data_IF_180020218204
#
_entry.id   IF_180020218204
#
_cell.length_a   1.000
_cell.length_b   1.000
_cell.length_c   1.000
_cell.angle_alpha   90.00
_cell.angle_beta   90.00
_cell.angle_gamma   90.00
#
_symmetry.space_group_name_H-M   'P 1'
#
loop_
_entity.id
_entity.type
_entity.pdbx_description
1 polymer ?
#
# COMPACT_ATOMS: atom_id res chain seq x y z
N UNK A 1 -6.11 -45.42 -5.60
CA UNK A 1 -7.02 -45.67 -4.32
C UNK A 1 -7.17 -44.04 -3.78
N UNK A 2 -8.45 -43.58 -3.85
CA UNK A 2 -9.04 -42.95 -2.61
C UNK A 2 -9.64 -41.37 -3.18
N UNK A 3 -11.09 -42.38 -3.83
CA UNK A 3 -12.06 -41.88 -4.35
C UNK A 3 -12.64 -40.62 -3.21
N UNK A 4 -12.87 -39.19 -3.19
CA UNK A 4 -13.72 -38.33 -2.18
C UNK A 4 -15.07 -38.02 -3.53
N UNK A 5 -15.92 -38.49 -3.82
CA UNK A 5 -17.31 -38.18 -4.31
C UNK A 5 -18.10 -36.61 -3.64
N UNK A 6 -17.83 -35.92 -4.19
CA UNK A 6 -18.48 -34.74 -3.68
C UNK A 6 -20.07 -34.43 -3.96
N UNK A 7 -20.80 -34.77 -2.89
CA UNK A 7 -22.41 -34.29 -2.80
C UNK A 7 -22.81 -33.62 -3.27
N UNK A 8 -23.56 -33.30 -4.12
CA UNK A 8 -24.86 -32.23 -5.11
C UNK A 8 -26.00 -32.36 -4.08
N UNK A 9 -25.96 -31.42 -3.39
CA UNK A 9 -27.37 -31.12 -2.52
C UNK A 9 -28.33 -30.39 -3.57
N UNK A 10 -29.24 -30.81 -4.25
CA UNK A 10 -29.93 -30.17 -4.41
C UNK A 10 -31.56 -29.36 -3.35
N UNK A 11 -31.81 -28.17 -3.38
CA UNK A 11 -32.85 -27.41 -2.92
C UNK A 11 -32.60 -25.90 -3.38
N UNK A 12 -33.62 -26.18 -4.30
CA UNK A 12 -34.84 -25.65 -4.65
C UNK A 12 -35.72 -25.03 -5.84
N UNK A 13 -36.81 -25.26 -6.26
CA UNK A 13 -37.65 -24.60 -7.35
C UNK A 13 -37.78 -23.15 -6.53
N UNK A 14 -38.01 -22.06 -6.91
CA UNK A 14 -38.66 -20.62 -6.79
C UNK A 14 -38.18 -19.75 -7.93
N UNK A 15 -39.62 -19.39 -8.60
CA UNK A 15 -39.90 -18.78 -9.58
C UNK A 15 -39.01 -17.70 -9.95
N UNK A 16 -39.12 -17.36 -11.58
CA UNK A 16 -38.96 -16.15 -12.19
C UNK A 16 -39.41 -15.57 -12.22
N UNK A 17 -39.32 -14.07 -11.47
CA UNK A 17 -40.40 -12.57 -12.17
C UNK A 17 -39.47 -11.91 -11.77
N UNK A 18 -39.04 -11.65 -13.08
CA UNK A 18 -38.49 -10.02 -12.92
C UNK A 18 -39.92 -9.20 -13.65
N UNK A 19 -39.68 -7.76 -12.23
CA UNK A 19 -40.55 -6.64 -13.02
C UNK A 19 -39.78 -5.32 -13.93
N UNK A 20 -40.30 -5.56 -15.60
CA UNK A 20 -39.95 -4.12 -15.90
C UNK A 20 -40.78 -3.05 -15.41
N UNK A 21 -40.30 -1.66 -15.47
CA UNK A 21 -40.96 -0.12 -15.34
C UNK A 21 -42.35 0.11 -15.12
N UNK A 22 -43.03 0.55 -14.79
CA UNK A 22 -43.37 1.83 -14.96
C UNK A 22 -43.82 2.07 -13.40
N UNK A 23 -43.92 3.78 -13.08
CA UNK A 23 -44.38 4.54 -12.53
C UNK A 23 -44.01 6.06 -11.95
N UNK A 24 -44.81 6.95 -13.27
CA UNK A 24 -44.65 8.20 -12.89
C UNK A 24 -44.56 8.31 -11.47
N UNK A 25 -44.48 9.09 -10.29
CA UNK A 25 -45.43 10.21 -9.99
C UNK A 25 -43.97 11.31 -9.62
N UNK A 26 -45.11 12.43 -9.43
CA UNK A 26 -44.78 13.81 -10.10
C UNK A 26 -44.69 14.39 -9.01
N UNK A 27 -43.46 15.48 -8.72
CA UNK A 27 -42.71 16.46 -8.09
C UNK A 27 -43.86 17.36 -7.03
N UNK A 28 -44.03 17.54 -5.98
CA UNK A 28 -44.74 18.33 -5.17
C UNK A 28 -44.09 18.56 -4.27
N UNK A 29 -43.50 20.10 -4.59
CA UNK A 29 -43.03 21.05 -3.97
C UNK A 29 -43.73 21.30 -2.73
N UNK A 30 -43.47 21.45 -1.42
CA UNK A 30 -43.36 22.29 -0.01
C UNK A 30 -42.51 22.54 0.12
N UNK A 31 -42.51 24.39 0.28
CA UNK A 31 -42.02 25.01 0.97
C UNK A 31 -42.50 25.01 2.03
N UNK A 32 -41.28 24.99 3.29
CA UNK A 32 -41.23 25.62 4.88
C UNK A 32 -40.36 26.62 5.23
N UNK A 33 -40.37 27.79 5.08
CA UNK A 33 -39.11 28.60 5.92
C UNK A 33 -39.27 28.82 7.37
N UNK A 34 -37.79 29.01 7.84
CA UNK A 34 -37.26 29.71 9.43
C UNK A 34 -36.74 28.41 9.59
N UNK A 35 -35.05 28.49 10.40
CA UNK A 35 -34.35 29.61 10.49
C UNK A 35 -33.28 29.68 11.76
N UNK A 36 -32.37 30.40 12.05
CA UNK A 36 -31.54 30.47 13.24
C UNK A 36 -30.27 29.90 12.91
N UNK A 37 -29.29 29.90 12.99
CA UNK A 37 -27.31 29.71 13.16
C UNK A 37 -27.61 29.01 15.11
N UNK A 38 -26.08 28.22 15.27
CA UNK A 38 -25.57 28.22 16.10
C UNK A 38 -24.54 27.14 16.06
N UNK A 39 -23.70 27.54 16.11
CA UNK A 39 -21.88 26.71 16.41
C UNK A 39 -22.47 26.24 17.91
N UNK A 40 -21.98 24.81 17.86
CA UNK A 40 -21.20 24.25 18.97
C UNK A 40 -20.11 23.04 19.21
N UNK A 41 -18.91 23.76 19.93
CA UNK A 41 -17.82 23.11 19.63
C UNK A 41 -18.04 21.85 21.21
N UNK A 42 -17.52 21.25 20.94
CA UNK A 42 -17.20 20.20 22.17
C UNK A 42 -17.98 18.97 22.50
N UNK A 43 -17.68 17.80 22.82
CA UNK A 43 -17.00 17.21 24.01
C UNK A 43 -16.65 15.30 23.67
N UNK A 44 -15.85 14.89 23.57
CA UNK A 44 -15.58 13.54 23.74
C UNK A 44 -15.95 13.02 25.56
N UNK A 45 -16.89 11.76 25.98
CA UNK A 45 -16.79 11.13 26.75
C UNK A 45 -17.66 10.13 26.51
N UNK A 46 -16.61 9.00 26.60
CA UNK A 46 -16.92 7.67 27.39
C UNK A 46 -18.09 6.91 27.64
N UNK A 47 -18.08 5.64 26.99
CA UNK A 47 -18.87 4.71 27.48
C UNK A 47 -18.85 4.20 28.73
N UNK A 48 -19.59 4.50 30.13
CA UNK A 48 -20.31 4.05 30.88
C UNK A 48 -21.38 2.79 30.42
N UNK A 49 -20.67 1.44 30.94
CA UNK A 49 -21.39 0.30 31.16
C UNK A 49 -22.48 0.55 32.48
N UNK A 50 -23.86 0.83 32.65
CA UNK A 50 -24.77 -0.11 33.53
C UNK A 50 -25.58 -1.00 32.87
N UNK A 51 -25.32 -2.05 33.04
CA UNK A 51 -26.25 -3.54 33.27
C UNK A 51 -27.67 -2.97 34.56
N UNK A 52 -28.86 -3.03 33.50
CA UNK A 52 -30.17 -3.41 34.49
C UNK A 52 -30.78 -4.14 33.64
N UNK A 53 -31.35 -5.69 34.32
CA UNK A 53 -31.69 -6.53 33.15
C UNK A 53 -33.59 -6.80 33.99
N UNK A 54 -34.55 -6.86 32.77
CA UNK A 54 -35.74 -7.43 32.84
C UNK A 54 -37.06 -6.40 32.40
N UNK A 55 -38.04 -6.96 31.53
CA UNK A 55 -38.32 -8.36 31.19
C UNK A 55 -38.71 -8.22 29.92
N UNK A 56 -38.49 -9.50 28.97
CA UNK A 56 -39.86 -9.70 27.44
C UNK A 56 -40.27 -8.01 27.45
N UNK A 57 -39.71 -7.47 25.99
CA UNK A 57 -40.53 -7.18 24.87
C UNK A 57 -39.79 -7.89 23.43
N UNK A 58 -41.01 -8.53 22.69
CA UNK A 58 -40.48 -9.17 21.04
C UNK A 58 -39.36 -8.35 20.49
N UNK A 59 -38.49 -8.90 20.00
CA UNK A 59 -37.42 -8.42 19.46
C UNK A 59 -38.05 -7.18 18.29
N UNK A 60 -38.20 -6.14 18.18
CA UNK A 60 -38.02 -5.00 17.74
C UNK A 60 -37.13 -5.46 16.30
N UNK A 61 -38.07 -5.72 15.05
CA UNK A 61 -37.12 -6.21 14.15
C UNK A 61 -35.99 -4.45 13.88
N UNK A 62 -34.84 -4.25 14.25
CA UNK A 62 -34.00 -3.48 14.51
C UNK A 62 -34.19 -2.74 12.86
N UNK A 63 -34.80 -1.69 12.60
CA UNK A 63 -35.09 -1.15 11.49
C UNK A 63 -32.79 -0.89 11.24
N UNK A 64 -32.47 -1.63 9.74
CA UNK A 64 -30.85 -1.08 10.02
C UNK A 64 -30.55 0.48 9.93
N UNK A 65 -29.79 0.92 11.21
CA UNK A 65 -28.95 1.99 11.08
C UNK A 65 -29.08 2.55 10.04
N UNK A 66 -29.90 3.53 9.70
CA UNK A 66 -29.29 4.40 8.29
C UNK A 66 -28.29 5.12 8.09
N UNK A 67 -27.60 4.53 7.70
CA UNK A 67 -25.85 5.29 6.96
C UNK A 67 -26.21 6.63 6.53
N UNK A 68 -25.79 7.34 7.28
CA UNK A 68 -26.07 8.89 6.72
C UNK A 68 -25.78 8.96 5.23
N UNK A 69 -26.53 10.00 4.85
CA UNK A 69 -26.53 10.26 3.50
C UNK A 69 -25.00 10.29 2.71
N UNK A 70 -24.07 11.01 3.59
CA UNK A 70 -22.34 11.38 2.99
C UNK A 70 -21.69 9.60 2.73
N UNK A 71 -21.86 9.07 3.83
CA UNK A 71 -21.18 7.39 3.84
C UNK A 71 -21.55 7.04 2.74
N UNK A 72 -23.13 6.90 2.82
CA UNK A 72 -23.44 6.15 0.99
C UNK A 72 -22.84 7.05 -0.28
N UNK A 73 -22.73 8.12 -0.57
CA UNK A 73 -21.99 8.69 -1.34
C UNK A 73 -20.61 8.49 -1.52
N UNK A 74 -19.87 8.18 -0.42
CA UNK A 74 -18.39 7.45 -0.15
C UNK A 74 -18.64 6.29 -0.41
N UNK A 75 -19.65 5.16 -0.13
CA UNK A 75 -19.40 3.84 -0.49
C UNK A 75 -19.63 3.22 -2.03
N UNK A 76 -20.03 4.58 -2.34
CA UNK A 76 -20.66 4.03 -4.03
C UNK A 76 -19.74 4.18 -5.03
N UNK A 77 -18.32 4.90 -4.49
CA UNK A 77 -17.29 5.45 -5.39
C UNK A 77 -16.42 4.22 -5.17
N UNK A 78 -16.19 3.60 -4.61
CA UNK A 78 -15.56 2.07 -3.99
C UNK A 78 -15.87 1.16 -4.57
N UNK A 79 -15.51 0.52 -5.54
CA UNK A 79 -16.00 -1.02 -6.37
C UNK A 79 -14.95 -2.07 -5.42
N UNK A 80 -15.50 -3.31 -6.01
CA UNK A 80 -14.61 -4.27 -5.17
C UNK A 80 -14.05 -4.09 -6.27
N UNK A 81 -12.88 -5.78 -5.81
CA UNK A 81 -12.04 -6.40 -6.74
C UNK A 81 -12.92 -7.55 -6.92
N UNK A 82 -13.09 -7.89 -8.23
CA UNK A 82 -13.34 -9.25 -8.83
C UNK A 82 -11.69 -10.58 -8.46
N UNK A 83 -12.22 -11.02 -7.50
CA UNK A 83 -11.44 -11.89 -7.10
C UNK A 83 -11.61 -13.71 -7.28
N UNK A 84 -12.54 -13.76 -7.50
CA UNK A 84 -13.26 -14.83 -7.45
C UNK A 84 -13.46 -14.65 -9.13
N UNK A 85 -12.80 -16.03 -9.69
CA UNK A 85 -12.66 -16.43 -11.15
C UNK A 85 -14.21 -16.68 -11.33
N UNK A 86 -14.71 -16.34 -12.63
CA UNK A 86 -15.82 -16.63 -13.19
C UNK A 86 -15.62 -17.61 -14.04
N UNK A 87 -15.93 -19.40 -13.42
CA UNK A 87 -15.93 -20.22 -14.12
C UNK A 87 -16.72 -20.56 -15.08
N UNK A 88 -17.06 -19.69 -16.13
CA UNK A 88 -17.77 -19.82 -17.42
C UNK A 88 -17.46 -20.38 -18.40
N UNK A 89 -18.09 -20.84 -19.81
CA UNK A 89 -17.62 -21.66 -20.11
C UNK A 89 -16.63 -21.17 -21.08
N UNK A 90 -16.45 -20.21 -21.30
CA UNK A 90 -14.97 -19.80 -22.22
C UNK A 90 -13.95 -20.21 -21.12
N UNK A 91 -13.53 -19.78 -19.80
CA UNK A 91 -12.59 -20.10 -19.12
C UNK A 91 -12.17 -21.49 -19.09
N UNK A 92 -13.12 -22.57 -18.87
CA UNK A 92 -13.35 -24.05 -18.98
C UNK A 92 -12.45 -24.71 -20.24
N UNK A 93 -12.75 -23.41 -21.90
CA UNK A 93 -12.62 -23.97 -23.36
C UNK A 93 -10.93 -23.56 -23.27
N UNK A 94 -10.49 -22.31 -22.70
CA UNK A 94 -9.10 -21.68 -22.49
C UNK A 94 -8.63 -22.93 -21.84
N UNK A 95 -9.09 -23.04 -20.35
CA UNK A 95 -7.86 -24.21 -19.52
C UNK A 95 -7.65 -25.30 -20.10
N UNK A 96 -8.92 -26.19 -20.99
CA UNK A 96 -9.24 -27.36 -22.02
C UNK A 96 -8.11 -27.19 -22.97
N UNK A 97 -7.89 -26.31 -23.59
CA UNK A 97 -6.97 -25.79 -24.81
C UNK A 97 -5.38 -25.80 -24.64
N UNK A 98 -5.36 -25.40 -23.02
CA UNK A 98 -3.94 -25.44 -22.76
C UNK A 98 -3.13 -26.63 -22.71
N UNK A 99 -2.15 -26.37 -23.42
CA UNK A 99 -1.07 -27.82 -23.04
C UNK A 99 -0.60 -27.94 -22.07
N UNK A 100 -0.13 -28.77 -21.44
CA UNK A 100 1.35 -29.11 -20.46
C UNK A 100 2.17 -27.86 -20.47
N UNK A 101 2.88 -27.75 -21.45
CA UNK A 101 4.03 -26.97 -22.38
C UNK A 101 3.06 -25.58 -22.02
N UNK A 102 2.64 -24.63 -22.34
CA UNK A 102 1.95 -23.42 -22.03
C UNK A 102 1.69 -23.57 -20.47
N UNK A 103 1.05 -24.19 -19.85
CA UNK A 103 1.09 -24.16 -18.11
C UNK A 103 1.85 -23.77 -18.00
N UNK A 104 3.43 -24.80 -17.76
CA UNK A 104 4.61 -24.71 -17.43
C UNK A 104 5.07 -23.21 -17.84
N UNK A 105 5.41 -23.04 -18.78
CA UNK A 105 5.13 -21.17 -19.31
C UNK A 105 4.87 -20.21 -18.74
N UNK A 106 3.81 -20.51 -17.98
CA UNK A 106 3.13 -19.88 -17.44
C UNK A 106 3.26 -19.73 -15.90
N UNK A 107 3.75 -20.69 -15.38
CA UNK A 107 4.49 -20.74 -13.85
C UNK A 107 5.52 -20.14 -14.11
N UNK A 108 6.50 -20.57 -15.01
CA UNK A 108 7.58 -19.64 -15.44
C UNK A 108 7.61 -17.86 -15.58
N UNK A 109 6.50 -18.02 -16.21
CA UNK A 109 6.25 -16.52 -16.17
C UNK A 109 5.99 -15.82 -14.79
N UNK A 110 4.97 -16.28 -14.03
CA UNK A 110 5.17 -16.06 -13.06
C UNK A 110 6.19 -15.59 -12.36
N UNK A 111 7.25 -17.00 -11.69
CA UNK A 111 8.65 -16.11 -11.22
C UNK A 111 9.24 -15.50 -11.75
N UNK A 112 9.55 -15.70 -12.98
CA UNK A 112 9.90 -14.11 -14.23
C UNK A 112 9.52 -12.20 -13.76
N UNK A 113 7.94 -12.81 -13.72
CA UNK A 113 7.42 -11.81 -12.66
C UNK A 113 7.74 -11.41 -11.82
N UNK A 114 8.03 -12.29 -10.65
CA UNK A 114 8.02 -11.99 -9.26
C UNK A 114 9.38 -11.66 -9.42
N UNK A 115 10.41 -11.92 -10.44
CA UNK A 115 11.91 -12.02 -9.71
C UNK A 115 12.04 -10.04 -10.66
N UNK A 116 11.58 -9.86 -11.49
CA UNK A 116 11.49 -8.58 -12.20
C UNK A 116 10.58 -7.75 -11.60
N UNK A 117 9.62 -7.67 -10.21
CA UNK A 117 8.98 -7.17 -9.31
C UNK A 117 10.25 -6.79 -8.47
N UNK A 118 10.30 -7.96 -7.93
CA UNK A 118 11.79 -7.90 -6.89
C UNK A 118 13.09 -6.78 -7.34
N UNK A 119 13.50 -6.98 -8.41
CA UNK A 119 14.60 -6.16 -9.19
C UNK A 119 14.00 -4.42 -9.50
N UNK A 120 12.97 -4.15 -9.61
CA UNK A 120 12.83 -2.87 -10.40
C UNK A 120 12.29 -2.14 -9.11
N UNK A 121 11.98 -2.95 -7.77
CA UNK A 121 11.19 -2.42 -6.66
C UNK A 121 12.82 -1.83 -5.65
N UNK A 122 13.57 -2.87 -5.56
CA UNK A 122 15.21 -2.96 -5.28
C UNK A 122 15.78 -1.67 -5.85
N UNK A 123 15.80 -1.32 -7.19
CA UNK A 123 16.69 -0.28 -7.71
C UNK A 123 16.01 1.12 -7.54
N UNK A 124 14.25 1.16 -7.44
CA UNK A 124 13.32 2.42 -6.93
C UNK A 124 13.86 2.70 -5.44
N UNK A 125 13.99 1.83 -4.75
CA UNK A 125 14.38 2.22 -3.37
C UNK A 125 16.40 2.17 -3.06
N UNK A 126 17.47 2.06 -4.00
CA UNK A 126 18.20 2.42 -4.44
C UNK A 126 18.47 4.26 -4.88
N UNK A 127 17.19 4.09 -5.92
CA UNK A 127 17.44 5.35 -6.32
C UNK A 127 16.93 6.74 -5.47
N UNK A 128 15.53 6.18 -4.39
CA UNK A 128 15.49 7.62 -3.58
C UNK A 128 16.23 7.19 -2.64
N UNK A 129 17.31 6.20 -2.07
CA UNK A 129 17.98 6.50 -1.03
C UNK A 129 19.32 7.43 -1.61
N UNK A 130 20.20 7.28 -3.04
CA UNK A 130 20.68 7.54 -3.27
C UNK A 130 20.48 9.63 -3.50
N UNK A 131 19.30 9.85 -4.13
CA UNK A 131 18.55 10.91 -4.39
C UNK A 131 18.53 11.82 -2.79
N UNK A 132 18.09 11.18 -1.88
CA UNK A 132 17.95 11.89 -0.64
C UNK A 132 19.02 12.31 -0.25
N UNK A 133 20.41 11.21 -0.05
CA UNK A 133 21.55 11.20 0.62
C UNK A 133 22.03 12.38 -0.20
N UNK A 134 22.18 12.46 -1.56
CA UNK A 134 22.31 13.86 -2.71
C UNK A 134 22.17 15.03 -2.10
N UNK A 135 20.80 14.76 -1.75
CA UNK A 135 20.29 15.98 -1.89
C UNK A 135 20.12 17.02 -0.64
N UNK A 136 19.98 15.69 0.57
CA UNK A 136 20.15 16.45 1.96
C UNK A 136 21.43 16.71 2.21
N UNK A 137 22.78 16.12 2.01
CA UNK A 137 23.89 16.41 1.84
C UNK A 137 24.19 18.04 1.45
N UNK A 138 23.87 18.34 -0.06
CA UNK A 138 24.07 19.35 -0.81
C UNK A 138 23.53 20.61 0.86
N UNK A 139 22.45 20.48 1.27
CA UNK A 139 21.63 21.41 1.77
C UNK A 139 21.96 21.41 3.36
N UNK A 140 22.83 20.45 3.71
CA UNK A 140 23.18 20.24 5.15
C UNK A 140 25.06 20.65 5.08
N UNK A 141 25.23 20.34 4.03
CA UNK A 141 26.69 21.49 3.87
C UNK A 141 26.68 22.67 3.63
N UNK A 142 25.79 23.02 2.69
CA UNK A 142 25.34 24.97 2.58
C UNK A 142 24.86 25.38 3.80
N UNK A 143 24.09 24.64 5.10
CA UNK A 143 23.69 25.33 6.08
C UNK A 143 24.65 25.12 7.15
N UNK A 144 25.78 23.85 7.30
CA UNK A 144 26.72 24.35 8.02
C UNK A 144 28.15 25.22 7.35
N UNK A 145 27.96 25.52 6.34
CA UNK A 145 29.54 26.32 5.97
C UNK A 145 28.79 27.91 6.26
N UNK A 146 27.44 28.15 6.42
CA UNK A 146 26.98 29.40 6.79
C UNK A 146 26.75 29.74 8.51
N UNK A 147 26.96 28.82 9.13
CA UNK A 147 26.58 28.58 10.56
C UNK A 147 27.74 28.97 11.12
N UNK A 148 29.41 28.22 10.09
CA UNK A 148 30.85 28.30 10.75
C UNK A 148 31.10 29.60 10.69
N UNK A 149 30.42 30.33 9.19
CA UNK A 149 30.82 31.47 8.98
C UNK A 149 29.99 32.75 9.90
N UNK A 150 29.22 32.55 10.30
CA UNK A 150 27.97 33.34 11.29
C UNK A 150 28.83 33.13 12.89
N UNK A 151 29.21 32.43 13.42
CA UNK A 151 29.62 32.48 14.05
C UNK A 151 30.91 33.06 14.98
N UNK A 152 31.62 33.11 14.32
CA UNK A 152 32.33 34.67 14.12
C UNK A 152 32.17 35.47 14.04
N UNK A 153 31.40 36.14 13.28
CA UNK A 153 31.32 37.18 12.99
C UNK A 153 29.67 38.08 13.99
N UNK A 154 28.97 36.84 14.93
CA UNK A 154 27.65 36.97 15.11
C UNK A 154 26.46 37.26 14.05
N UNK A 155 24.90 36.66 14.80
CA UNK A 155 24.09 36.85 13.20
C UNK A 155 23.95 35.65 13.27
N UNK A 156 23.63 34.42 14.17
CA UNK A 156 23.05 33.09 13.33
C UNK A 156 21.63 32.98 13.14
N UNK A 157 20.73 34.36 13.42
CA UNK A 157 19.11 34.36 12.60
C UNK A 157 19.32 34.18 11.37
N UNK A 158 20.47 34.81 10.78
CA UNK A 158 20.71 34.38 9.08
C UNK A 158 20.63 33.10 9.03
N UNK A 159 21.35 32.12 9.33
CA UNK A 159 21.60 30.80 9.28
C UNK A 159 20.34 29.86 9.48
N UNK A 160 19.76 30.83 10.65
CA UNK A 160 18.18 30.21 10.64
C UNK A 160 17.10 30.54 9.52
N UNK A 161 16.95 31.66 9.07
CA UNK A 161 16.37 31.83 8.29
C UNK A 161 17.09 31.13 6.81
N UNK A 162 17.86 31.15 6.67
CA UNK A 162 18.56 30.31 5.35
C UNK A 162 17.99 28.80 5.15
N UNK A 163 18.16 28.11 6.65
CA UNK A 163 17.70 26.69 6.62
C UNK A 163 16.31 26.64 6.86
N UNK A 164 15.34 27.80 6.67
CA UNK A 164 14.05 27.51 6.97
C UNK A 164 13.34 27.54 5.31
N UNK A 165 14.04 28.59 4.67
CA UNK A 165 14.12 29.02 3.28
C UNK A 165 14.29 27.66 2.94
N UNK A 166 14.89 27.09 2.86
CA UNK A 166 16.27 25.63 1.80
C UNK A 166 14.35 24.47 2.50
N UNK A 167 14.59 24.48 3.55
CA UNK A 167 13.09 23.50 4.12
C UNK A 167 11.99 23.61 3.44
N UNK A 168 11.66 24.99 3.20
CA UNK A 168 10.57 25.37 2.87
C UNK A 168 10.19 25.25 1.55
N UNK A 169 11.08 25.48 0.41
CA UNK A 169 11.49 25.58 -0.47
C UNK A 169 11.27 23.64 -1.29
N UNK A 170 12.14 22.81 -0.32
CA UNK A 170 11.96 21.34 -0.88
C UNK A 170 10.48 20.98 -0.34
N UNK A 171 9.82 21.49 0.26
CA UNK A 171 8.19 20.90 0.92
C UNK A 171 7.19 21.72 -0.03
N UNK A 172 7.79 22.66 -0.50
CA UNK A 172 6.55 23.48 -1.22
C UNK A 172 6.84 22.82 -2.28
N UNK A 173 7.74 22.24 -3.09
CA UNK A 173 7.79 21.64 -4.19
C UNK A 173 7.10 20.31 -4.72
N UNK A 174 7.53 19.83 -3.32
CA UNK A 174 7.47 18.52 -2.96
C UNK A 174 5.54 18.18 -2.79
N UNK A 175 4.73 19.13 -1.73
CA UNK A 175 3.26 19.54 -1.65
C UNK A 175 2.48 19.97 -3.23
N UNK A 176 3.01 20.87 -3.98
CA UNK A 176 2.76 21.49 -5.05
C UNK A 176 2.26 20.01 -6.06
N UNK A 177 3.43 19.20 -6.10
CA UNK A 177 3.53 17.77 -7.30
C UNK A 177 2.10 17.12 -6.56
N UNK A 178 2.17 16.77 -5.24
CA UNK A 178 1.34 15.95 -4.54
C UNK A 178 -0.32 16.18 -4.78
N UNK A 179 -0.76 17.50 -4.57
CA UNK A 179 -1.51 18.09 -4.22
C UNK A 179 -2.31 18.77 -5.51
N UNK A 180 -1.59 18.91 -6.66
CA UNK A 180 -2.09 19.57 -8.08
C UNK A 180 -2.04 18.17 -9.53
N UNK A 181 -1.12 17.76 -9.22
CA UNK A 181 -0.84 16.28 -10.13
C UNK A 181 -1.61 14.98 -9.61
N UNK A 182 -1.49 14.37 -8.44
CA UNK A 182 -1.50 12.93 -8.04
C UNK A 182 -2.17 13.20 -6.43
N UNK A 183 -3.32 13.71 -6.07
CA UNK A 183 -3.96 13.93 -4.71
C UNK A 183 -3.64 12.60 -3.73
N UNK A 184 -3.90 11.56 -5.05
CA UNK A 184 -3.63 9.81 -4.14
C UNK A 184 -2.59 9.61 -3.61
N UNK A 185 -1.28 10.27 -3.71
CA UNK A 185 -0.20 10.08 -3.51
C UNK A 185 0.29 10.41 -2.28
N UNK A 186 -0.54 11.16 -1.47
CA UNK A 186 0.41 12.17 -0.55
C UNK A 186 -0.16 10.37 0.88
N UNK A 187 0.73 10.74 1.91
CA UNK A 187 0.85 9.86 2.95
C UNK A 187 1.89 8.87 2.39
N UNK A 188 2.02 7.58 3.29
CA UNK A 188 2.77 6.36 3.18
C UNK A 188 2.07 5.33 1.91
N UNK A 189 1.06 5.39 1.69
CA UNK A 189 0.22 4.75 0.64
C UNK A 189 -0.04 3.48 1.32
N UNK A 190 0.01 2.62 2.32
CA UNK A 190 0.28 1.80 3.40
C UNK A 190 -1.07 1.26 3.23
N UNK A 191 -2.10 2.24 3.58
CA UNK A 191 -3.86 2.24 4.20
C UNK A 191 -4.45 1.67 2.92
N UNK A 192 -3.99 2.59 1.48
CA UNK A 192 -4.16 2.11 0.01
C UNK A 192 -4.16 0.70 -0.20
N UNK A 193 -2.98 0.46 -0.13
CA UNK A 193 -2.51 -1.09 -0.51
C UNK A 193 -3.50 -1.95 0.38
N UNK A 194 -3.34 -1.81 1.78
CA UNK A 194 -4.07 -2.78 2.69
C UNK A 194 -5.78 -2.58 2.14
N UNK A 195 -6.38 -1.52 1.96
CA UNK A 195 -8.01 -1.95 0.82
C UNK A 195 -7.53 -2.25 -0.41
N UNK A 196 -6.63 -2.39 -1.66
CA UNK A 196 -6.32 -2.91 -2.69
C UNK A 196 -6.49 -4.42 -2.61
N UNK A 197 -5.74 -4.87 -1.17
CA UNK A 197 -5.38 -6.28 -0.78
C UNK A 197 -6.85 -6.66 -0.01
N UNK A 198 -7.34 -6.28 0.08
CA UNK A 198 -8.59 -6.45 1.09
C UNK A 198 -9.66 -6.50 0.37
N UNK A 199 -9.45 -6.15 -0.96
CA UNK A 199 -10.45 -6.26 -2.05
C UNK A 199 -10.90 -4.83 -2.76
N UNK A 200 -11.01 -3.86 -1.80
CA UNK A 200 -11.28 -2.56 -2.52
C UNK A 200 -10.09 -1.95 -3.22
N UNK A 201 -11.03 -1.83 -4.31
CA UNK A 201 -10.74 -0.64 -5.57
C UNK A 201 -10.47 0.63 -5.54
N UNK A 202 -9.38 1.31 -4.74
CA UNK A 202 -8.89 2.91 -4.63
C UNK A 202 -8.57 3.52 -5.99
N UNK A 203 -9.32 4.14 -6.50
CA UNK A 203 -8.93 5.09 -7.69
C UNK A 203 -7.58 5.17 -7.99
N UNK A 204 -7.05 5.28 -8.87
CA UNK A 204 -5.49 5.50 -9.20
C UNK A 204 -4.49 5.09 -8.43
N UNK A 205 -4.80 4.60 -7.20
CA UNK A 205 -3.90 3.72 -6.68
C UNK A 205 -2.45 3.18 -7.04
N UNK A 206 -2.68 2.09 -7.92
CA UNK A 206 -1.77 1.23 -8.78
C UNK A 206 -1.26 1.94 -9.85
N UNK A 207 -1.57 3.84 -10.67
CA UNK A 207 -1.13 4.33 -11.73
C UNK A 207 0.10 4.44 -11.57
N UNK A 208 1.01 4.63 -13.05
CA UNK A 208 2.35 5.07 -13.22
C UNK A 208 2.62 6.50 -12.36
N UNK A 209 1.77 7.36 -12.74
CA UNK A 209 1.89 8.69 -12.44
C UNK A 209 1.64 8.94 -10.74
N UNK A 210 0.92 7.94 -10.48
CA UNK A 210 1.01 7.88 -8.71
C UNK A 210 2.52 7.60 -8.18
N UNK A 211 3.07 6.54 -8.65
CA UNK A 211 4.16 6.40 -8.60
C UNK A 211 5.30 6.93 -8.68
N UNK A 212 5.18 8.15 -10.07
CA UNK A 212 6.21 9.09 -9.92
C UNK A 212 5.95 10.22 -8.63
N UNK A 213 5.10 11.03 -9.01
CA UNK A 213 4.66 11.51 -7.79
C UNK A 213 4.97 11.31 -6.22
N UNK A 214 4.68 9.72 -6.05
CA UNK A 214 5.26 9.32 -4.78
C UNK A 214 6.37 9.35 -4.22
N UNK A 215 7.26 8.51 -5.90
CA UNK A 215 8.88 8.75 -5.83
C UNK A 215 9.28 10.29 -5.05
N UNK A 216 8.85 11.10 -6.56
CA UNK A 216 9.27 12.67 -6.36
C UNK A 216 8.83 13.45 -4.47
N UNK A 217 6.98 13.15 -4.52
CA UNK A 217 7.22 13.98 -3.27
C UNK A 217 7.85 13.28 -1.34
N UNK A 218 8.00 12.06 -1.77
CA UNK A 218 9.30 11.57 -0.42
C UNK A 218 10.51 11.77 -0.78
N UNK A 219 11.25 12.07 -1.71
CA UNK A 219 12.61 12.46 -1.78
C UNK A 219 12.61 14.17 -1.31
N UNK A 220 11.44 15.06 -2.13
CA UNK A 220 11.37 16.38 -1.16
C UNK A 220 11.12 16.43 -0.12
N UNK A 221 10.15 15.60 0.42
CA UNK A 221 9.65 15.61 2.19
C UNK A 221 11.01 15.11 2.74
N UNK A 222 11.84 14.61 2.94
CA UNK A 222 12.66 13.84 3.39
C UNK A 222 13.58 14.79 3.15
N UNK A 223 14.37 15.57 1.89
CA UNK A 223 15.46 16.33 1.98
C UNK A 223 14.90 17.70 2.41
N UNK A 224 13.80 17.86 2.64
CA UNK A 224 12.91 19.24 3.13
C UNK A 224 12.77 19.08 4.88
N UNK A 225 13.54 18.07 5.36
CA UNK A 225 13.67 17.78 7.04
C UNK A 225 12.74 17.65 7.69
N UNK A 226 11.58 17.36 7.06
CA UNK A 226 10.11 17.04 7.62
C UNK A 226 10.22 15.71 8.41
N UNK A 227 9.61 15.39 9.53
CA UNK A 227 9.41 14.47 10.12
C UNK A 227 9.10 13.80 9.94
N UNK A 228 9.56 12.62 8.81
CA UNK A 228 8.79 11.81 8.16
C UNK A 228 9.71 10.49 7.41
N UNK A 229 9.53 9.64 6.80
CA UNK A 229 10.32 8.63 6.42
C UNK A 229 10.06 8.25 5.16
N UNK A 230 11.31 7.28 4.64
CA UNK A 230 10.95 7.42 3.14
C UNK A 230 10.53 5.48 3.07
N UNK A 231 10.56 4.69 4.08
CA UNK A 231 10.48 3.19 4.17
C UNK A 231 8.97 3.12 4.17
N UNK A 232 8.06 3.74 4.30
CA UNK A 232 6.37 3.60 4.37
C UNK A 232 5.99 3.73 2.73
N UNK A 233 6.59 4.66 1.92
CA UNK A 233 6.17 4.89 0.71
C UNK A 233 6.66 3.96 -0.29
N UNK A 234 7.54 3.00 -0.16
CA UNK A 234 8.45 1.89 -0.76
C UNK A 234 7.53 0.89 -0.97
N UNK A 235 6.47 0.62 0.05
CA UNK A 235 5.54 -0.58 0.02
C UNK A 235 4.61 -0.59 -0.71
N UNK A 236 3.88 0.54 -1.12
CA UNK A 236 3.36 1.05 -2.07
C UNK A 236 3.81 1.12 -3.57
N UNK A 237 5.42 1.87 -3.74
CA UNK A 237 6.04 2.04 -4.80
C UNK A 237 5.51 0.21 -5.83
N UNK A 238 5.83 -0.22 -4.35
CA UNK A 238 6.34 -1.91 -4.71
C UNK A 238 5.16 -2.34 -5.51
N UNK A 239 3.89 -2.38 -5.20
CA UNK A 239 2.70 -2.79 -5.07
C UNK A 239 1.98 -1.95 -6.83
N UNK A 240 3.25 -0.76 -7.23
CA UNK A 240 2.17 -0.33 -8.46
C UNK A 240 3.39 -0.77 -9.34
N UNK A 241 4.45 -1.43 -9.20
CA UNK A 241 5.50 -1.89 -9.81
C UNK A 241 5.03 -2.97 -10.10
N UNK A 242 4.30 -3.87 -9.11
CA UNK A 242 3.88 -4.90 -9.85
C UNK A 242 2.51 -5.15 -10.74
N UNK A 243 1.63 -4.05 -10.09
CA UNK A 243 0.16 -4.09 -11.02
C UNK A 243 0.74 -3.20 -12.49
N UNK A 244 1.60 -3.08 -12.76
CA UNK A 244 2.11 -2.29 -13.88
C UNK A 244 2.59 -3.57 -14.63
N UNK A 245 3.81 -3.88 -14.29
CA UNK A 245 4.63 -5.11 -14.79
C UNK A 245 4.14 -6.02 -14.78
N UNK A 246 2.64 -7.27 -14.58
CA UNK A 246 2.44 -7.94 -14.72
C UNK A 246 1.35 -7.70 -15.60
N UNK A 247 0.78 -6.61 -16.23
CA UNK A 247 -0.12 -6.47 -17.20
C UNK A 247 0.67 -6.25 -18.77
N UNK A 248 1.83 -6.38 -18.61
CA UNK A 248 2.32 -6.44 -19.93
C UNK A 248 2.24 -4.98 -20.90
N UNK A 249 1.50 -4.32 -20.11
CA UNK A 249 0.93 -3.10 -21.14
C UNK A 249 0.89 -1.55 -20.26
N UNK A 250 1.04 -0.34 -20.73
CA UNK A 250 1.24 1.17 -19.84
C UNK A 250 0.27 1.44 -20.72
N UNK A 251 -1.49 1.69 -19.44
CA UNK A 251 -2.29 2.19 -19.87
C UNK A 251 -2.05 3.62 -20.53
N UNK A 252 -0.90 4.22 -19.80
CA UNK A 252 -0.79 5.65 -19.16
C UNK A 252 -0.29 6.22 -20.65
N UNK A 253 1.23 5.67 -21.11
CA UNK A 253 1.50 5.18 -22.03
C UNK A 253 1.02 5.22 -23.55
N UNK A 254 -0.30 4.68 -23.51
CA UNK A 254 -0.88 4.16 -24.53
C UNK A 254 -0.21 3.36 -25.34
N UNK A 255 0.60 2.01 -24.73
CA UNK A 255 1.33 1.00 -25.33
C UNK A 255 0.96 -0.64 -24.77
N UNK A 256 0.76 -0.92 -25.16
CA UNK A 256 0.99 -2.43 -25.15
C UNK A 256 1.87 -3.52 -26.02
N UNK A 257 2.43 -4.37 -25.29
CA UNK A 257 3.57 -4.86 -25.20
C UNK A 257 3.39 -6.42 -25.83
N UNK A 258 1.82 -6.64 -25.75
CA UNK A 258 1.48 -8.39 -26.27
C UNK A 258 2.55 -9.49 -25.52
N UNK A 259 2.63 -8.88 -24.14
CA UNK A 259 3.08 -9.90 -23.35
C UNK A 259 2.05 -10.08 -21.67
N UNK A 260 2.25 -11.09 -21.72
CA UNK A 260 1.37 -11.28 -20.40
C UNK A 260 0.12 -11.27 -20.36
N UNK A 261 -0.28 -11.50 -21.37
CA UNK A 261 -1.77 -11.24 -21.43
C UNK A 261 -2.82 -12.02 -20.89
N UNK A 262 -2.71 -13.18 -20.34
CA UNK A 262 -3.05 -14.27 -19.30
C UNK A 262 -2.99 -13.81 -17.46
N UNK A 263 -2.57 -12.64 -17.53
CA UNK A 263 -2.45 -12.02 -16.19
C UNK A 263 -2.99 -11.08 -16.02
N UNK A 264 -3.68 -11.02 -17.28
CA UNK A 264 -4.53 -9.08 -17.07
C UNK A 264 -6.41 -9.26 -16.34
N UNK A 265 -6.06 -10.16 -15.66
CA UNK A 265 -7.10 -10.64 -14.21
C UNK A 265 -7.16 -9.96 -13.30
N UNK A 266 -7.99 -9.60 -12.42
CA UNK A 266 -7.83 -9.12 -11.24
C UNK A 266 -7.58 -9.92 -9.65
N UNK A 267 -7.34 -11.37 -9.88
CA UNK A 267 -6.65 -12.50 -9.08
C UNK A 267 -5.03 -12.29 -9.56
N UNK A 268 -4.70 -12.92 -10.40
CA UNK A 268 -3.43 -12.51 -10.89
C UNK A 268 -3.05 -11.21 -10.34
N UNK A 269 -3.20 -10.32 -11.14
CA UNK A 269 -2.69 -8.93 -9.97
C UNK A 269 -2.93 -8.65 -9.10
N UNK A 270 -3.67 -8.96 -7.75
CA UNK A 270 -3.72 -8.70 -6.53
C UNK A 270 -2.38 -9.78 -5.78
N UNK A 271 -2.27 -10.92 -6.21
CA UNK A 271 -0.91 -11.81 -6.17
C UNK A 271 -0.02 -11.25 -6.39
N UNK A 272 0.11 -10.52 -7.90
CA UNK A 272 1.28 -9.60 -7.70
C UNK A 272 1.44 -8.52 -6.95
N UNK A 273 0.88 -8.00 -6.95
CA UNK A 273 0.51 -6.33 -5.83
C UNK A 273 1.15 -6.97 -4.78
N UNK A 274 0.44 -8.29 -4.15
CA UNK A 274 0.67 -8.62 -2.67
C UNK A 274 2.44 -8.78 -2.85
N UNK A 275 3.23 -9.58 -3.84
CA UNK A 275 4.79 -9.79 -3.76
C UNK A 275 5.19 -8.85 -4.08
N UNK A 276 4.53 -7.12 -4.42
CA UNK A 276 5.31 -6.06 -4.54
C UNK A 276 5.51 -5.29 -3.44
N UNK A 277 4.09 -5.41 -2.71
CA UNK A 277 4.41 -4.98 -1.06
C UNK A 277 5.18 -5.47 -0.42
N UNK A 278 4.97 -7.27 -0.38
CA UNK A 278 6.45 -7.90 0.38
C UNK A 278 7.63 -7.16 0.02
N UNK A 279 7.78 -7.24 -1.26
CA UNK A 279 9.37 -6.55 -1.59
C UNK A 279 9.73 -4.90 -1.22
N UNK A 280 8.71 -4.42 -1.49
CA UNK A 280 8.52 -2.87 -0.90
C UNK A 280 9.40 -2.92 0.96
N UNK A 281 8.41 -4.21 1.35
CA UNK A 281 8.73 -3.85 2.94
C UNK A 281 10.34 -4.57 2.78
N UNK A 282 10.51 -5.80 1.92
CA UNK A 282 11.86 -6.20 2.12
C UNK A 282 13.01 -5.31 2.00
N UNK A 283 12.66 -4.11 1.13
CA UNK A 283 13.96 -3.30 0.44
C UNK A 283 14.01 -2.02 1.46
N UNK A 284 12.99 -1.86 2.27
CA UNK A 284 12.75 -0.81 3.19
C UNK A 284 13.47 -1.48 4.47
N UNK A 285 13.00 -2.51 5.06
CA UNK A 285 13.82 -2.48 6.75
C UNK A 285 14.70 -3.92 6.37
N UNK A 286 15.70 -4.30 4.71
CA UNK A 286 15.81 -5.74 5.02
C UNK A 286 15.67 -6.97 5.58
N UNK A 287 14.04 -6.96 6.07
CA UNK A 287 13.29 -7.81 6.28
C UNK A 287 12.44 -8.65 5.11
N UNK A 288 13.05 -9.73 4.96
CA UNK A 288 11.76 -10.40 3.74
C UNK A 288 10.78 -11.57 4.16
N UNK A 289 11.30 -12.01 5.08
CA UNK A 289 10.34 -12.79 5.58
C UNK A 289 9.32 -11.82 6.26
N UNK A 290 9.67 -10.51 6.77
CA UNK A 290 8.46 -9.89 7.46
C UNK A 290 7.68 -9.44 6.54
N UNK A 291 8.29 -8.65 5.30
CA UNK A 291 6.90 -8.47 4.33
C UNK A 291 6.55 -9.39 3.55
N UNK A 292 7.04 -11.07 3.74
CA UNK A 292 6.20 -12.04 3.70
C UNK A 292 4.43 -11.94 4.62
N UNK A 293 4.72 -12.19 5.81
CA UNK A 293 3.89 -12.10 6.55
C UNK A 293 3.68 -10.85 6.72
N UNK A 294 3.75 -9.65 6.25
CA UNK A 294 3.23 -8.57 5.83
C UNK A 294 1.50 -8.76 4.90
N UNK A 295 2.04 -9.20 3.99
CA UNK A 295 1.44 -9.40 2.84
C UNK A 295 -0.03 -10.56 2.90
N UNK A 296 0.79 -11.57 3.75
CA UNK A 296 -0.42 -12.58 3.98
C UNK A 296 -1.42 -12.41 4.82
N UNK A 297 -0.78 -11.70 6.07
CA UNK A 297 -1.85 -10.89 6.91
C UNK A 297 -2.90 -9.54 6.21
N UNK A 298 -2.34 -8.91 5.08
CA UNK A 298 -2.99 -7.79 4.63
C UNK A 298 -4.07 -8.72 3.25
N UNK A 299 -3.47 -9.54 2.92
CA UNK A 299 -4.03 -10.16 1.54
C UNK A 299 -4.79 -11.33 1.37
N UNK A 300 -3.96 -12.27 2.38
CA UNK A 300 -4.75 -13.54 1.97
C UNK A 300 -5.73 -13.99 3.39
N UNK A 301 -6.67 -14.30 2.53
CA UNK A 301 -8.49 -15.33 2.69
C UNK A 301 -8.10 -16.98 2.86
N UNK A 302 -7.22 -17.08 2.77
CA UNK A 302 -6.48 -18.58 2.49
C UNK A 302 -5.18 -18.45 2.04
N UNK A 303 -4.50 -19.69 2.57
CA UNK A 303 -3.04 -19.86 2.55
C UNK A 303 -2.97 -20.66 1.25
N UNK A 304 -1.66 -20.10 0.43
CA UNK A 304 -1.28 -20.52 -0.90
C UNK A 304 0.18 -20.81 -1.22
N UNK A 305 0.46 -22.23 -0.53
CA UNK A 305 1.74 -22.36 -0.53
C UNK A 305 2.68 -21.53 -1.64
N UNK A 306 2.43 -21.95 -3.37
CA UNK A 306 3.04 -21.70 -4.21
C UNK A 306 3.22 -20.21 -4.18
N UNK A 307 2.12 -19.64 -3.44
CA UNK A 307 1.72 -17.71 -3.91
C UNK A 307 2.93 -17.38 -3.07
N UNK A 308 3.12 -17.59 -1.68
CA UNK A 308 3.55 -17.37 -0.30
C UNK A 308 5.26 -17.93 -0.79
N UNK A 309 5.87 -18.71 -1.98
CA UNK A 309 7.16 -19.22 -2.20
C UNK A 309 7.17 -17.88 -3.27
N UNK A 310 6.69 -17.36 -4.18
CA UNK A 310 7.06 -16.60 -4.86
C UNK A 310 7.06 -14.80 -4.60
N UNK A 311 6.21 -14.60 -3.47
CA UNK A 311 6.48 -13.32 -2.49
C UNK A 311 7.71 -13.68 -1.86
N UNK A 312 8.47 -14.87 -1.29
CA UNK A 312 9.36 -15.19 -0.65
C UNK A 312 10.45 -14.55 -1.64
N UNK A 313 10.64 -15.39 -2.57
CA UNK A 313 11.41 -14.90 -3.85
C UNK A 313 11.65 -13.13 -4.40
N UNK A 314 10.47 -12.83 -4.46
CA UNK A 314 10.67 -11.27 -4.83
C UNK A 314 11.22 -10.60 -3.92
N UNK A 315 10.93 -10.65 -2.60
CA UNK A 315 11.37 -10.16 -1.20
C UNK A 315 12.92 -10.48 -1.04
N UNK A 316 13.60 -11.33 -1.37
CA UNK A 316 14.59 -11.84 -1.48
C UNK A 316 15.39 -11.01 -2.64
N UNK A 317 14.61 -10.78 -3.91
CA UNK A 317 15.62 -10.15 -5.32
C UNK A 317 15.35 -8.60 -4.72
N UNK A 318 14.65 -8.29 -4.35
CA UNK A 318 14.28 -7.04 -3.99
C UNK A 318 15.59 -6.72 -2.90
N UNK A 319 15.60 -7.43 -1.47
CA UNK A 319 16.66 -7.15 -1.01
C UNK A 319 18.53 -7.02 -1.21
N UNK A 320 18.43 -8.32 -2.45
CA UNK A 320 19.36 -8.33 -2.99
C UNK A 320 19.74 -7.20 -3.84
N UNK A 321 18.86 -6.75 -4.98
CA UNK A 321 18.99 -5.87 -5.61
C UNK A 321 19.74 -4.18 -5.41
N UNK A 322 18.84 -4.11 -3.81
CA UNK A 322 18.96 -3.01 -3.05
C UNK A 322 20.55 -2.61 -2.52
N UNK A 323 20.96 -4.33 -1.95
CA UNK A 323 22.58 -4.03 -1.05
C UNK A 323 23.42 -3.66 -2.02
N UNK A 324 22.91 -5.29 -3.36
CA UNK A 324 24.00 -4.77 -4.36
C UNK A 324 24.19 -3.88 -5.04
N UNK A 325 23.14 -2.93 -5.55
CA UNK A 325 23.40 -1.44 -5.77
C UNK A 325 23.67 -0.43 -5.14
N UNK A 326 23.45 -0.13 -3.65
CA UNK A 326 24.08 0.44 -2.56
C UNK A 326 25.43 0.31 -2.88
N UNK A 327 26.31 -1.21 -2.50
CA UNK A 327 27.27 -1.68 -2.26
C UNK A 327 28.28 -0.88 -3.55
N UNK A 328 28.03 -1.37 -4.38
CA UNK A 328 29.04 -0.55 -5.56
C UNK A 328 28.67 1.11 -5.86
N UNK A 329 27.83 2.14 -5.52
CA UNK A 329 27.92 3.24 -4.92
C UNK A 329 28.53 3.50 -4.24
N UNK A 330 28.55 2.76 -3.23
CA UNK A 330 29.66 3.61 -1.90
C UNK A 330 31.20 2.78 -2.14
N UNK A 331 31.48 2.38 -3.48
CA UNK A 331 32.55 1.80 -3.87
C UNK A 331 32.91 0.75 -3.03
N UNK A 332 32.63 0.02 -2.55
CA UNK A 332 32.97 -1.51 -1.59
C UNK A 332 32.38 -2.74 -2.12
N UNK A 333 32.80 -2.64 -3.79
CA UNK A 333 32.16 -3.93 -3.88
C UNK A 333 32.36 -5.48 -3.09
N UNK A 334 31.04 -6.21 -3.11
CA UNK A 334 31.10 -6.98 -2.58
C UNK A 334 30.66 -6.95 -0.61
N UNK A 335 31.32 -6.47 -0.40
CA UNK A 335 30.49 -5.85 0.77
C UNK A 335 28.94 -5.06 1.42
N UNK A 336 28.08 -6.49 1.20
CA UNK A 336 27.08 -6.55 1.57
C UNK A 336 26.19 -6.01 2.78
N UNK A 337 26.87 -4.57 3.40
CA UNK A 337 26.25 -4.03 4.75
C UNK A 337 24.82 -3.76 4.76
N UNK A 338 24.62 -3.21 3.74
CA UNK A 338 23.02 -2.45 3.87
C UNK A 338 21.78 -3.22 2.77
N UNK A 339 21.26 -3.94 3.75
CA UNK A 339 20.00 -5.06 3.29
C UNK A 339 18.61 -4.37 3.20
N UNK A 340 18.69 -2.99 4.05
CA UNK A 340 17.34 -2.16 3.90
C UNK A 340 17.89 -0.84 3.86
N UNK A 341 16.97 0.13 3.17
CA UNK A 341 16.34 1.67 3.71
C UNK A 341 17.48 2.33 4.93
N UNK A 342 16.67 1.45 6.04
CA UNK A 342 17.10 1.56 7.03
C UNK A 342 17.84 0.33 7.92
N UNK A 343 19.25 0.58 8.49
CA UNK A 343 19.63 -0.72 9.21
C UNK A 343 20.10 -0.27 10.93
N UNK A 344 19.45 -1.40 11.35
CA UNK A 344 19.97 -0.99 13.23
C UNK A 344 21.42 -1.39 13.78
N UNK A 345 22.07 -2.32 12.61
CA UNK A 345 23.15 -2.08 13.30
C UNK A 345 23.05 -4.07 13.64
N UNK A 346 24.56 -4.32 14.27
CA UNK A 346 24.39 -5.42 15.36
C UNK A 346 23.74 -5.42 16.74
N UNK A 347 23.42 -6.43 17.00
CA UNK A 347 22.94 -6.13 18.49
C UNK A 347 24.00 -7.77 18.94
N UNK A 348 24.75 -8.03 18.58
CA UNK A 348 25.45 -9.19 18.72
C UNK A 348 26.47 -8.76 20.50
N UNK A 349 26.26 -8.03 21.02
CA UNK A 349 26.94 -7.59 22.57
C UNK A 349 26.37 -8.25 23.03
N UNK A 350 26.51 -8.83 24.34
CA UNK A 350 26.13 -9.52 25.45
C UNK A 350 24.36 -8.78 26.27
N UNK A 351 23.48 -8.89 25.17
CA UNK A 351 22.24 -7.51 26.10
C UNK A 351 21.95 -9.15 26.64
N UNK A 352 22.09 -9.29 27.88
CA UNK A 352 21.20 -10.20 28.64
C UNK A 352 20.23 -9.59 29.07
N UNK A 353 19.30 -9.51 28.79
CA UNK A 353 17.61 -9.23 29.49
C UNK A 353 17.20 -10.37 30.65
N UNK A 354 17.48 -9.66 31.70
CA UNK A 354 17.23 -10.61 32.86
C UNK A 354 15.75 -10.45 33.06
N UNK A 355 15.23 -11.69 33.64
CA UNK A 355 13.61 -11.45 33.82
C UNK A 355 13.01 -10.42 34.31
N UNK A 356 13.71 -9.60 35.13
CA UNK A 356 12.68 -8.51 35.69
C UNK A 356 13.06 -7.13 35.33
N UNK A 357 13.37 -7.02 33.41
CA UNK A 357 13.38 -6.18 32.40
C UNK A 357 12.17 -6.36 32.19
N UNK A 358 11.59 -7.90 31.77
CA UNK A 358 9.58 -7.90 31.42
C UNK A 358 8.98 -7.33 31.64
N UNK A 359 8.94 -6.95 33.28
CA UNK A 359 7.75 -6.03 33.77
C UNK A 359 7.81 -4.72 33.44
N UNK A 360 9.06 -4.43 33.01
CA UNK A 360 9.14 -2.68 32.60
C UNK A 360 9.45 -3.08 31.17
N UNK A 361 9.06 -3.67 30.63
CA UNK A 361 8.70 -3.73 29.33
C UNK A 361 7.10 -3.37 29.17
N UNK A 362 6.52 -4.43 29.67
CA UNK A 362 5.06 -5.11 29.66
C UNK A 362 4.54 -3.38 30.56
N UNK A 363 5.19 -2.82 31.23
CA UNK A 363 4.85 -1.29 31.94
C UNK A 363 4.49 -0.47 31.27
N UNK A 364 5.43 -0.47 30.05
CA UNK A 364 5.02 0.64 28.77
C UNK A 364 4.37 0.49 28.00
N UNK A 365 3.29 -0.96 27.90
CA UNK A 365 2.17 -0.90 27.14
C UNK A 365 0.41 -0.46 27.33
N UNK A 366 1.05 0.02 28.75
CA UNK A 366 -0.41 0.90 28.98
C UNK A 366 0.16 2.60 29.55
#
# INVERSE_FOLDING_TARGET
MANITKKVSWSGRGEERTPLLNGSEEVRYSRQSSGGSVFHIGRLSTVDLDEDITPEEDPVRSKPKEIPHNEKLLSLKYESLDYDNSENQLFLEEERRMSHMSFRCLEISRWVICGLIGFLTGLIACFIDIAVEYLAGVKYDLVKENIEKFTEVGGLSISLILWAVLNSAFVMVGALAVAFFEPVAAGSGIPQIKCYLNGVKVPRVVRLKTLLVKVFGVICSVAGGLAVGKEGPMIHSGAVVAAGVSQGRSTSLKRDFKIFEYFRRDTEKRDFVSAGAAAGVSAAFGAPVGGVLFSLEEGASFWNQMLTWRIFFASMVSTFTLNFFLSIYHKKPGELSSPGLINFGRFDMDVSYHFFFFVLFLRKLY
#
